data_IF_860779060783
#
_entry.id   IF_860779060783
#
_cell.length_a   1.000
_cell.length_b   1.000
_cell.length_c   1.000
_cell.angle_alpha   90.00
_cell.angle_beta   90.00
_cell.angle_gamma   90.00
#
_symmetry.space_group_name_H-M   'P 1'
#
loop_
_entity.id
_entity.type
_entity.pdbx_description
1 polymer ?
#
# COMPACT_ATOMS: atom_id res chain seq x y z
N UNK A 1 -15.61 -19.20 -1.98
CA UNK A 1 -14.28 -18.69 -2.12
C UNK A 1 -13.32 -18.13 -0.86
N UNK A 2 -12.28 -18.72 -0.38
CA UNK A 2 -11.94 -18.88 0.77
C UNK A 2 -11.03 -17.29 1.11
N UNK A 3 -10.70 -16.87 2.14
CA UNK A 3 -10.26 -15.43 2.59
C UNK A 3 -8.61 -15.74 2.66
N UNK A 4 -8.42 -15.53 1.79
CA UNK A 4 -6.65 -15.62 1.80
C UNK A 4 -5.80 -14.39 2.34
N UNK A 5 -5.33 -14.13 3.68
CA UNK A 5 -4.73 -13.52 4.57
C UNK A 5 -2.80 -13.54 4.05
N UNK A 6 -2.69 -14.78 3.49
CA UNK A 6 -1.14 -14.86 3.60
C UNK A 6 -0.70 -14.66 1.92
N UNK A 7 -0.65 -13.13 2.34
CA UNK A 7 -0.22 -12.74 0.54
C UNK A 7 1.59 -12.10 1.03
N UNK A 8 1.97 -12.84 0.12
CA UNK A 8 3.37 -13.05 -0.39
C UNK A 8 3.64 -13.09 -1.51
N UNK A 9 4.87 -12.90 -1.76
CA UNK A 9 6.09 -12.98 -3.21
C UNK A 9 6.95 -13.02 -3.14
N UNK A 10 7.74 -14.00 -4.21
CA UNK A 10 9.27 -14.07 -4.02
C UNK A 10 9.80 -13.14 -4.91
N UNK A 11 11.07 -12.06 -4.70
CA UNK A 11 11.45 -11.09 -5.03
C UNK A 11 13.21 -11.69 -4.95
N UNK A 12 13.68 -11.72 -6.23
CA UNK A 12 15.29 -12.38 -6.37
C UNK A 12 15.60 -13.11 -5.38
N UNK A 13 14.93 -13.95 -5.08
CA UNK A 13 15.12 -15.06 -3.86
C UNK A 13 14.10 -14.98 -2.47
N UNK A 14 14.27 -13.27 -2.39
CA UNK A 14 13.79 -13.45 -0.99
C UNK A 14 12.33 -13.19 -1.33
N UNK A 15 12.01 -13.96 0.30
CA UNK A 15 10.39 -14.26 0.41
C UNK A 15 10.08 -12.82 0.98
N UNK A 16 8.97 -11.90 0.30
CA UNK A 16 8.58 -10.86 0.91
C UNK A 16 6.74 -10.65 1.34
N UNK A 17 6.45 -9.86 2.66
CA UNK A 17 5.47 -10.32 3.03
C UNK A 17 4.61 -8.99 2.82
N UNK A 18 3.58 -8.98 2.08
CA UNK A 18 2.54 -7.88 1.94
C UNK A 18 1.40 -7.62 3.03
N UNK A 19 1.15 -9.14 3.19
CA UNK A 19 -0.11 -9.11 4.40
C UNK A 19 -1.01 -8.56 4.18
N UNK A 20 -1.79 -8.17 2.82
CA UNK A 20 -3.11 -6.77 2.71
C UNK A 20 -4.16 -6.91 3.67
N UNK A 21 -4.73 -7.70 3.40
CA UNK A 21 -5.90 -8.15 3.55
C UNK A 21 -5.97 -8.85 5.10
N UNK A 22 -4.53 -8.87 5.87
CA UNK A 22 -4.48 -9.23 7.49
C UNK A 22 -4.39 -7.63 7.90
N UNK A 23 -3.45 -6.76 7.27
CA UNK A 23 -3.31 -5.26 7.92
C UNK A 23 -4.95 -4.57 7.76
N UNK A 24 -5.63 -4.81 6.93
CA UNK A 24 -6.98 -4.46 6.82
C UNK A 24 -7.91 -4.44 8.10
N UNK A 25 -7.89 -6.18 8.28
CA UNK A 25 -8.70 -6.50 9.23
C UNK A 25 -8.38 -6.25 10.62
N UNK A 26 -7.25 -6.11 11.07
CA UNK A 26 -6.27 -5.47 12.25
C UNK A 26 -6.90 -3.94 12.35
N UNK A 27 -6.76 -2.90 11.12
CA UNK A 27 -7.08 -1.98 11.09
C UNK A 27 -8.36 -1.10 11.21
N UNK A 28 -9.29 -2.26 10.56
CA UNK A 28 -10.92 -2.44 10.59
C UNK A 28 -11.42 -2.50 11.95
N UNK A 29 -10.98 -3.66 12.74
CA UNK A 29 -11.04 -3.80 14.31
C UNK A 29 -10.52 -2.71 15.12
N UNK A 30 -9.60 -2.42 15.04
CA UNK A 30 -8.99 -1.23 15.61
C UNK A 30 -9.76 0.17 15.87
N UNK A 31 -10.45 0.62 14.53
CA UNK A 31 -11.53 1.48 13.92
C UNK A 31 -12.66 0.98 14.67
N UNK A 32 -12.90 0.22 14.73
CA UNK A 32 -14.49 -0.34 14.83
C UNK A 32 -14.78 -0.41 16.47
N UNK A 33 -13.92 -0.38 17.41
CA UNK A 33 -13.81 -0.90 18.55
C UNK A 33 -12.68 0.26 19.36
N UNK A 34 -12.25 1.02 18.80
CA UNK A 34 -11.48 2.86 19.00
C UNK A 34 -10.25 2.39 20.12
N UNK A 35 -9.78 1.26 19.31
CA UNK A 35 -8.26 0.75 20.37
C UNK A 35 -8.61 -0.01 21.69
N UNK A 36 -9.90 -0.62 21.41
CA UNK A 36 -10.48 -1.44 23.10
C UNK A 36 -10.73 -2.63 22.70
N UNK A 37 -10.74 -3.35 23.66
CA UNK A 37 -11.46 -4.83 23.34
C UNK A 37 -11.00 -5.88 22.28
N UNK A 38 -11.71 -6.06 21.21
CA UNK A 38 -11.42 -6.99 20.37
C UNK A 38 -10.02 -6.19 19.25
N UNK A 39 -10.22 -4.81 19.23
CA UNK A 39 -9.32 -3.68 18.41
C UNK A 39 -8.34 -3.45 19.56
N UNK A 40 -8.19 -3.87 20.68
CA UNK A 40 -7.14 -3.38 21.57
C UNK A 40 -5.53 -4.15 21.24
N UNK A 41 -5.10 -3.46 20.39
CA UNK A 41 -3.84 -3.92 19.88
C UNK A 41 -2.75 -2.64 20.12
N UNK A 42 -1.92 -3.52 20.87
CA UNK A 42 -0.79 -2.81 21.60
C UNK A 42 0.46 -1.86 20.41
N UNK A 43 0.23 -2.56 19.54
CA UNK A 43 1.29 -2.30 18.45
C UNK A 43 0.48 -2.02 16.84
N UNK A 44 -0.33 -1.45 17.25
CA UNK A 44 -1.03 -1.04 15.98
C UNK A 44 0.09 -0.09 14.99
N UNK A 45 1.51 1.07 15.31
CA UNK A 45 1.72 1.41 15.10
C UNK A 45 2.71 0.87 13.80
N UNK A 46 2.64 -0.59 13.84
CA UNK A 46 3.63 -1.49 13.01
C UNK A 46 2.91 -2.08 11.75
N UNK A 47 1.29 -1.75 11.82
CA UNK A 47 0.89 -1.75 10.37
C UNK A 47 1.54 -0.83 9.37
N UNK A 48 1.30 -1.28 8.31
CA UNK A 48 1.81 -0.31 6.71
C UNK A 48 0.49 -0.12 6.58
N UNK A 49 0.57 0.87 5.03
CA UNK A 49 -0.06 1.10 4.00
C UNK A 49 -0.49 -0.38 3.41
N UNK A 50 -1.51 -0.51 3.32
CA UNK A 50 -2.49 -1.26 2.53
C UNK A 50 -2.05 -1.26 1.19
N UNK A 51 -0.81 -2.17 0.63
CA UNK A 51 -0.33 -1.66 -0.70
C UNK A 51 -1.00 -2.54 -2.11
N UNK A 52 -2.14 -1.55 -2.13
CA UNK A 52 -3.12 -1.80 -3.40
C UNK A 52 -2.60 -1.33 -4.57
N UNK A 53 -3.73 -0.67 -5.57
CA UNK A 53 -3.48 -0.68 -6.68
C UNK A 53 -3.51 1.75 -6.56
N UNK A 54 -4.31 1.95 -5.63
CA UNK A 54 -4.91 3.34 -5.48
C UNK A 54 -3.89 4.53 -4.99
N UNK A 55 -2.74 3.36 -4.02
CA UNK A 55 -1.86 4.47 -3.07
C UNK A 55 -0.51 4.87 -3.84
N UNK A 56 0.00 3.55 -4.73
CA UNK A 56 0.98 3.80 -5.82
C UNK A 56 0.52 4.87 -6.46
N UNK A 57 -0.21 4.88 -7.23
CA UNK A 57 -0.50 5.50 -8.52
C UNK A 57 -0.85 6.96 -7.95
N UNK A 58 -1.00 7.39 -6.53
CA UNK A 58 -0.91 8.25 -6.06
C UNK A 58 0.10 9.15 -5.94
N UNK A 59 1.19 8.24 -5.36
CA UNK A 59 2.60 8.30 -4.92
C UNK A 59 3.13 8.72 -6.57
N UNK A 60 3.13 7.78 -7.61
CA UNK A 60 3.40 7.93 -8.54
C UNK A 60 3.16 9.50 -9.24
N UNK A 61 1.58 9.90 -9.18
CA UNK A 61 1.26 11.48 -10.04
C UNK A 61 1.74 12.17 -9.05
N UNK A 62 2.11 12.62 -7.51
CA UNK A 62 2.68 12.93 -6.50
C UNK A 62 4.34 13.13 -6.96
N UNK A 63 4.51 12.52 -8.10
CA UNK A 63 6.16 12.83 -8.17
C UNK A 63 7.46 11.82 -7.15
N UNK A 64 6.57 10.70 -6.13
CA UNK A 64 7.19 10.80 -5.33
C UNK A 64 7.58 9.29 -5.74
N UNK A 65 6.78 8.57 -6.15
CA UNK A 65 7.48 7.13 -6.89
C UNK A 65 7.57 7.19 -8.54
N UNK A 66 8.90 6.99 -9.26
CA UNK A 66 9.36 6.84 -10.50
C UNK A 66 9.21 5.86 -10.88
N UNK A 67 8.80 5.51 -12.03
CA UNK A 67 9.05 4.67 -12.91
C UNK A 67 9.59 4.02 -13.91
N UNK A 68 10.12 3.23 -14.49
CA UNK A 68 10.90 3.58 -15.32
C UNK A 68 10.25 3.28 -16.45
N UNK A 69 11.02 3.57 -17.86
CA UNK A 69 9.85 4.09 -19.11
C UNK A 69 9.07 3.09 -19.24
N UNK A 70 9.58 1.56 -19.64
CA UNK A 70 8.71 0.50 -19.53
C UNK A 70 7.50 0.40 -18.96
N UNK A 71 7.74 0.36 -17.31
CA UNK A 71 6.45 0.04 -16.21
C UNK A 71 5.72 1.42 -16.56
N UNK A 72 6.14 2.69 -17.16
CA UNK A 72 5.12 3.84 -16.84
C UNK A 72 4.70 3.31 -18.22
N UNK A 73 4.86 3.04 -19.30
CA UNK A 73 4.36 2.85 -20.20
C UNK A 73 3.31 1.79 -20.12
N UNK A 74 3.47 0.36 -19.97
CA UNK A 74 2.74 -0.70 -19.26
C UNK A 74 1.44 -0.10 -18.52
N UNK A 75 1.80 1.04 -17.51
CA UNK A 75 0.66 1.64 -16.70
C UNK A 75 0.05 2.58 -17.10
N UNK A 76 0.45 3.25 -18.48
CA UNK A 76 -0.05 4.10 -19.03
C UNK A 76 -1.02 3.46 -20.38
N UNK A 77 -0.54 2.41 -20.62
CA UNK A 77 -1.76 1.52 -21.66
C UNK A 77 -2.48 0.93 -21.07
N UNK A 78 -3.11 0.84 -19.54
CA UNK A 78 -3.81 -0.30 -19.09
C UNK A 78 -3.14 -1.35 -19.66
N UNK A 79 -1.84 -1.68 -19.79
CA UNK A 79 -1.84 -3.23 -19.85
C UNK A 79 -1.09 -3.96 -18.42
N UNK A 80 -1.65 -5.46 -18.38
CA UNK A 80 -2.05 -5.89 -17.76
C UNK A 80 -0.59 -6.27 -16.93
N UNK A 81 -0.08 -6.31 -15.69
CA UNK A 81 1.11 -6.51 -14.77
C UNK A 81 0.58 -7.67 -14.29
N UNK A 82 1.33 -8.62 -14.12
CA UNK A 82 1.03 -10.27 -13.47
C UNK A 82 1.37 -10.15 -12.38
N UNK A 83 0.23 -10.63 -11.54
CA UNK A 83 0.52 -11.00 -10.11
C UNK A 83 2.11 -11.68 -9.62
N UNK A 84 2.88 -11.12 -8.51
CA UNK A 84 3.73 -11.66 -8.22
C UNK A 84 5.19 -11.36 -9.08
N UNK A 85 4.80 -10.55 -10.37
CA UNK A 85 6.49 -10.19 -11.29
C UNK A 85 6.94 -8.71 -10.42
N UNK A 86 8.21 -9.16 -10.72
CA UNK A 86 9.42 -8.39 -10.49
C UNK A 86 8.56 -6.94 -10.62
N UNK A 87 7.62 -6.05 -11.18
CA UNK A 87 7.19 -4.84 -11.45
C UNK A 87 6.08 -4.48 -10.28
N UNK A 88 5.46 -5.80 -10.30
CA UNK A 88 4.41 -5.59 -9.17
C UNK A 88 4.90 -5.34 -7.72
N UNK A 89 5.26 -6.53 -7.45
CA UNK A 89 5.82 -6.64 -6.25
C UNK A 89 7.25 -5.15 -5.47
N UNK A 90 7.67 -4.66 -7.02
CA UNK A 90 8.23 -3.60 -6.71
C UNK A 90 7.54 -2.21 -6.60
N UNK A 91 6.46 -1.90 -7.04
CA UNK A 91 5.49 -0.86 -7.35
C UNK A 91 4.63 -1.27 -5.78
N UNK A 92 4.66 -2.38 -5.11
CA UNK A 92 3.96 -2.26 -3.40
C UNK A 92 4.93 -2.07 -2.65
N UNK A 93 6.31 -2.78 -2.63
CA UNK A 93 6.89 -2.48 -1.93
C UNK A 93 7.62 -1.42 -1.85
N UNK A 94 7.89 -0.57 -3.00
CA UNK A 94 8.46 1.24 -2.76
C UNK A 94 7.22 1.39 -2.28
N UNK A 95 5.97 1.40 -2.65
CA UNK A 95 4.99 2.17 -1.98
C UNK A 95 5.11 2.34 -0.42
N UNK A 96 4.87 0.86 0.30
CA UNK A 96 4.98 0.93 1.67
C UNK A 96 6.47 2.12 2.14
N UNK A 97 7.38 1.63 1.26
CA UNK A 97 9.02 2.00 1.65
C UNK A 97 8.84 3.81 2.04
N UNK A 98 7.74 3.84 0.36
CA UNK A 98 7.65 5.50 0.39
C UNK A 98 7.10 6.44 1.54
N UNK A 99 5.95 5.35 2.45
CA UNK A 99 4.97 5.91 2.96
C UNK A 99 5.66 6.01 4.62
N UNK A 100 6.72 4.76 4.68
CA UNK A 100 7.03 4.56 6.16
C UNK A 100 8.20 5.83 6.05
N UNK A 101 8.81 6.32 5.37
CA UNK A 101 9.89 7.45 4.72
C UNK A 101 8.76 8.78 4.94
N UNK A 102 7.89 9.20 4.50
CA UNK A 102 7.15 9.93 4.70
C UNK A 102 6.39 10.58 6.28
N UNK A 103 6.38 9.30 7.00
CA UNK A 103 6.13 9.09 8.31
C UNK A 103 7.37 9.73 9.12
N UNK A 104 8.56 9.39 8.80
CA UNK A 104 9.55 9.41 8.99
C UNK A 104 9.99 10.86 9.27
N UNK A 105 9.69 11.08 7.94
CA UNK A 105 9.84 13.32 7.73
C UNK A 105 8.76 14.28 8.46
N UNK A 106 7.77 13.46 8.72
CA UNK A 106 6.48 13.90 9.69
C UNK A 106 6.86 14.06 10.50
N UNK A 107 7.80 13.32 11.23
CA UNK A 107 8.13 12.97 12.56
C UNK A 107 8.99 14.06 13.08
N UNK A 108 10.01 13.54 12.28
CA UNK A 108 11.17 14.46 12.10
C UNK A 108 11.39 16.30 12.01
N UNK A 109 10.48 15.98 10.81
CA UNK A 109 10.53 17.70 10.44
C UNK A 109 9.65 18.73 11.45
N UNK A 110 8.49 17.86 12.15
CA UNK A 110 7.37 18.61 12.76
C UNK A 110 6.93 17.97 13.69
N UNK A 111 7.23 17.10 14.35
CA UNK A 111 7.07 16.31 15.50
C UNK A 111 5.85 16.49 15.60
N UNK A 112 5.37 15.65 14.75
CA UNK A 112 3.76 14.95 14.45
C UNK A 112 4.18 13.35 14.30
N UNK A 113 3.36 12.51 15.29
CA UNK A 113 3.33 11.47 15.09
C UNK A 113 2.18 10.74 14.36
N UNK A 114 2.14 10.30 12.89
CA UNK A 114 1.14 9.52 12.11
C UNK A 114 1.40 8.05 12.46
N UNK A 115 0.35 7.56 12.21
CA UNK A 115 0.13 6.40 11.66
C UNK A 115 0.02 5.95 10.27
N UNK A 116 0.94 5.25 10.20
CA UNK A 116 0.80 4.14 8.56
C UNK A 116 -0.78 4.34 7.93
N UNK A 117 -1.76 3.50 9.06
CA UNK A 117 -2.77 3.69 8.21
C UNK A 117 -2.78 5.03 7.94
N UNK A 118 -3.30 6.16 8.55
CA UNK A 118 -3.90 7.22 8.56
C UNK A 118 -3.07 8.10 7.29
N UNK A 119 -1.99 7.70 7.17
CA UNK A 119 -1.36 7.72 5.72
C UNK A 119 -1.75 7.44 4.30
N UNK A 120 -2.28 6.28 4.45
CA UNK A 120 -2.89 5.15 3.32
C UNK A 120 -4.17 5.54 3.57
N UNK A 121 -5.32 5.61 4.33
CA UNK A 121 -7.09 6.29 4.07
C UNK A 121 -6.52 7.92 3.44
N UNK A 122 -5.53 8.48 3.84
CA UNK A 122 -5.44 10.19 3.22
C UNK A 122 -5.32 9.68 1.71
N UNK A 123 -4.12 9.13 1.14
CA UNK A 123 -4.07 9.02 -0.04
C UNK A 123 -4.51 8.39 -1.03
N UNK A 124 -5.33 6.91 -0.33
CA UNK A 124 -6.63 6.48 -1.07
C UNK A 124 -7.62 7.59 -1.25
N UNK A 125 -7.56 8.14 -0.27
CA UNK A 125 -9.19 9.06 -0.39
C UNK A 125 -8.88 10.32 -1.46
N UNK A 126 -7.71 10.70 -1.46
CA UNK A 126 -7.24 11.07 -2.82
C UNK A 126 -7.48 10.40 -4.09
N UNK A 127 -6.84 9.43 -4.11
CA UNK A 127 -7.17 8.87 -5.29
C UNK A 127 -8.26 8.56 -5.85
N UNK A 128 -9.13 8.32 -5.09
CA UNK A 128 -10.52 7.56 -5.55
C UNK A 128 -11.42 8.53 -5.96
N UNK A 129 -11.28 10.15 -5.65
CA UNK A 129 -11.63 11.10 -6.08
C UNK A 129 -11.07 11.62 -7.42
N UNK A 130 -9.80 11.07 -8.25
CA UNK A 130 -9.36 11.55 -9.19
C UNK A 130 -9.55 10.18 -10.35
N UNK A 131 -10.72 10.16 -10.92
CA UNK A 131 -11.41 9.17 -12.03
C UNK A 131 -10.49 9.51 -12.96
N UNK A 132 -9.38 9.63 -13.47
CA UNK A 132 -8.14 10.37 -14.15
C UNK A 132 -7.12 9.85 -13.80
N UNK A 133 -7.23 9.33 -12.41
CA UNK A 133 -5.89 8.23 -12.04
C UNK A 133 -5.26 7.10 -13.06
N UNK A 134 -3.97 7.11 -13.27
CA UNK A 134 -3.64 5.68 -14.18
C UNK A 134 -3.17 4.86 -12.86
N UNK A 135 -3.49 3.63 -12.63
CA UNK A 135 -2.67 2.79 -11.84
C UNK A 135 -2.33 1.44 -12.90
N UNK A 136 -1.88 0.53 -12.13
CA UNK A 136 -1.32 -0.77 -12.51
C UNK A 136 -2.25 -1.49 -12.60
N UNK A 137 -2.72 -2.69 -13.81
CA UNK A 137 -3.76 -3.23 -13.44
C UNK A 137 -3.10 -4.91 -13.48
N UNK A 138 -3.61 -5.71 -12.14
CA UNK A 138 -3.19 -6.61 -11.93
C UNK A 138 -4.75 -7.76 -11.18
N UNK A 139 -4.37 -8.77 -12.11
CA UNK A 139 -5.34 -9.87 -11.49
C UNK A 139 -4.76 -10.76 -10.16
N UNK A 140 -5.33 -10.27 -9.46
CA UNK A 140 -4.99 -11.37 -7.89
C UNK A 140 -6.15 -10.99 -6.97
N UNK A 141 -5.92 -12.52 -6.02
CA UNK A 141 -6.78 -13.04 -5.20
C UNK A 141 -6.65 -12.00 -3.78
N UNK A 142 -5.87 -11.16 -3.99
CA UNK A 142 -5.32 -9.91 -2.39
C UNK A 142 -6.02 -8.60 -2.94
N UNK A 143 -6.09 -8.01 -3.88
CA UNK A 143 -7.11 -6.95 -4.28
C UNK A 143 -8.05 -7.05 -3.76
#
# INVERSE_FOLDING_TARGET
MGIRFRDHSLYKGHQVFFNKRAQIFVADLWNAFKGKGFGGFYDISSITIFADYIVPAVLRQLGILKYSLSLSTSVDSNSEIGSGTEEEVEIRACSIYAVEKARELLKSKYGKQVLSLELDLWLWCCGIKNPSLKHHRTLSIYY
#
